data_IF_871766604302
#
_entry.id   IF_871766604302
#
_cell.length_a   1.000
_cell.length_b   1.000
_cell.length_c   1.000
_cell.angle_alpha   90.00
_cell.angle_beta   90.00
_cell.angle_gamma   90.00
#
_symmetry.space_group_name_H-M   'P 1'
#
loop_
_entity.id
_entity.type
_entity.pdbx_description
1 polymer ?
#
# COMPACT_ATOMS: atom_id res chain seq x y z
N UNK A 1 50.86 0.06 13.95
CA UNK A 1 50.01 0.54 13.88
C UNK A 1 48.75 0.69 12.86
N UNK A 2 48.59 -0.42 12.53
CA UNK A 2 47.50 -0.42 11.07
C UNK A 2 46.98 -1.17 11.05
N UNK A 3 46.30 -1.69 11.82
CA UNK A 3 44.81 -2.45 11.64
C UNK A 3 43.62 -2.36 12.17
N UNK A 4 42.93 -1.13 12.47
CA UNK A 4 42.07 -0.94 13.21
C UNK A 4 41.30 -0.67 12.19
N UNK A 5 41.78 0.12 10.24
CA UNK A 5 40.74 0.39 10.09
C UNK A 5 39.91 -0.52 9.11
N UNK A 6 40.79 -1.85 8.48
CA UNK A 6 39.67 -2.52 8.42
C UNK A 6 38.76 -3.43 8.53
N UNK A 7 38.29 -3.56 9.76
CA UNK A 7 37.05 -4.09 10.61
C UNK A 7 36.28 -3.08 10.49
N UNK A 8 36.46 -1.97 10.50
CA UNK A 8 35.12 -1.04 10.56
C UNK A 8 34.48 -0.30 9.14
N UNK A 9 35.25 -1.02 8.40
CA UNK A 9 34.82 -1.06 6.88
C UNK A 9 33.52 -2.31 6.57
N UNK A 10 34.37 -3.29 7.39
CA UNK A 10 33.57 -4.82 6.99
C UNK A 10 32.16 -4.44 7.88
N UNK A 11 32.10 -4.29 9.42
CA UNK A 11 30.76 -3.98 9.83
C UNK A 11 30.09 -3.33 9.30
N UNK A 12 30.36 -1.93 8.32
CA UNK A 12 29.43 -1.26 7.54
C UNK A 12 28.87 -1.31 6.79
N UNK A 13 30.29 -2.22 5.99
CA UNK A 13 29.45 -3.39 4.69
C UNK A 13 28.04 -3.82 5.10
N UNK A 14 28.32 -4.84 6.30
CA UNK A 14 27.11 -6.02 6.77
C UNK A 14 25.99 -4.94 7.26
N UNK A 15 26.46 -3.40 7.83
CA UNK A 15 25.05 -2.55 8.30
C UNK A 15 24.15 -2.51 6.96
N UNK A 16 25.14 -1.95 5.92
CA UNK A 16 24.43 -1.36 4.61
C UNK A 16 23.54 -3.23 4.02
N UNK A 17 23.85 -3.80 4.08
CA UNK A 17 23.56 -4.99 3.74
C UNK A 17 22.57 -5.55 4.10
N UNK A 18 21.08 -4.89 4.47
CA UNK A 18 20.40 -5.46 5.16
C UNK A 18 19.57 -7.41 5.00
N UNK A 19 19.11 -7.09 6.11
CA UNK A 19 19.20 -9.11 6.02
C UNK A 19 18.36 -9.46 4.98
N UNK A 20 17.24 -8.99 4.63
CA UNK A 20 16.19 -9.27 3.87
C UNK A 20 16.25 -8.52 2.42
N UNK A 21 16.43 -6.80 2.67
CA UNK A 21 16.03 -5.54 1.46
C UNK A 21 17.55 -5.91 1.08
N UNK A 22 17.18 -5.47 -0.31
CA UNK A 22 18.32 -5.11 -1.04
C UNK A 22 18.76 -3.24 -0.64
N UNK A 23 19.84 -2.76 -1.17
CA UNK A 23 20.32 -1.23 -0.73
C UNK A 23 19.31 -0.70 -1.82
N UNK A 24 18.64 -1.25 -2.65
CA UNK A 24 17.58 -0.15 -3.52
C UNK A 24 16.69 -0.37 -2.78
N UNK A 25 16.30 -1.27 -2.66
CA UNK A 25 14.86 -1.58 -1.57
C UNK A 25 14.35 -0.89 -0.30
N UNK A 26 15.58 -0.70 0.32
CA UNK A 26 16.05 -0.10 1.42
C UNK A 26 15.95 1.66 0.92
N UNK A 27 16.14 1.83 0.29
CA UNK A 27 17.03 3.69 -0.16
C UNK A 27 15.12 3.96 -0.48
N UNK A 28 14.40 2.75 -1.35
CA UNK A 28 12.98 3.27 -1.83
C UNK A 28 12.03 3.29 -0.80
N UNK A 29 12.02 2.31 0.36
CA UNK A 29 11.02 2.46 1.21
C UNK A 29 11.49 3.58 2.24
N UNK A 30 12.88 4.00 2.58
CA UNK A 30 13.17 5.11 3.21
C UNK A 30 12.57 6.48 2.50
N UNK A 31 13.07 6.39 1.32
CA UNK A 31 12.48 7.46 0.59
C UNK A 31 11.05 8.08 0.47
N UNK A 32 9.95 6.48 0.32
CA UNK A 32 8.78 6.56 0.47
C UNK A 32 7.67 7.14 2.31
N UNK A 33 9.09 7.05 2.54
CA UNK A 33 8.44 7.14 4.53
C UNK A 33 8.09 8.94 4.06
N UNK A 34 9.15 9.76 4.09
CA UNK A 34 9.41 11.27 3.80
C UNK A 34 8.02 11.41 2.67
N UNK A 35 6.84 10.92 1.72
CA UNK A 35 6.04 10.96 1.40
C UNK A 35 4.78 11.18 2.02
N UNK A 36 3.95 11.92 1.89
CA UNK A 36 2.36 11.86 2.63
C UNK A 36 2.07 10.69 2.18
N UNK A 37 1.71 9.58 3.20
CA UNK A 37 1.23 8.27 3.39
C UNK A 37 0.64 8.27 4.52
N UNK A 38 -0.58 7.18 4.28
CA UNK A 38 -1.48 7.07 5.25
C UNK A 38 -1.01 6.11 6.30
N UNK A 39 -1.52 6.33 7.81
CA UNK A 39 -0.82 5.59 8.94
C UNK A 39 -0.08 3.98 8.54
N UNK A 40 -1.18 3.40 8.10
CA UNK A 40 -1.86 2.17 7.38
C UNK A 40 -0.16 1.64 6.55
N UNK A 41 0.14 2.10 5.39
CA UNK A 41 0.74 2.23 4.57
C UNK A 41 2.67 2.33 5.16
N UNK A 42 2.85 3.64 6.07
CA UNK A 42 3.52 3.98 6.78
C UNK A 42 4.08 3.02 7.48
N UNK A 43 3.05 2.21 8.38
CA UNK A 43 3.41 0.93 9.67
C UNK A 43 3.77 -0.18 8.37
N UNK A 44 3.14 -0.50 6.85
CA UNK A 44 4.00 -1.55 6.46
C UNK A 44 5.72 -1.74 5.92
N UNK A 45 5.55 -0.07 5.82
CA UNK A 45 7.07 0.42 5.79
C UNK A 45 7.99 -0.19 6.38
N UNK A 46 7.40 0.13 7.58
CA UNK A 46 8.21 0.21 8.91
C UNK A 46 8.39 -0.77 9.72
N UNK A 47 7.66 -2.05 9.17
CA UNK A 47 8.11 -3.37 9.52
C UNK A 47 8.69 -4.08 8.81
N UNK A 48 8.81 -3.40 7.34
CA UNK A 48 9.79 -4.52 6.68
C UNK A 48 11.42 -3.86 6.41
N UNK A 49 11.34 -2.77 7.07
CA UNK A 49 12.75 -1.94 7.47
C UNK A 49 13.01 -2.66 8.74
N UNK A 50 12.41 -2.85 9.98
CA UNK A 50 12.66 -3.27 11.75
C UNK A 50 13.04 -4.87 11.15
N UNK A 51 12.08 -5.45 10.47
CA UNK A 51 12.42 -6.73 9.77
C UNK A 51 13.89 -6.63 9.00
N UNK A 52 14.23 -6.28 7.97
CA UNK A 52 15.62 -5.94 7.51
C UNK A 52 16.66 -5.97 8.66
N UNK A 53 16.60 -4.91 9.69
CA UNK A 53 17.20 -5.08 10.60
C UNK A 53 17.77 -5.89 11.88
N UNK A 54 16.91 -6.92 11.48
CA UNK A 54 16.82 -8.53 11.90
C UNK A 54 15.89 -8.46 13.43
N UNK A 55 14.90 -7.20 13.51
CA UNK A 55 13.85 -7.64 15.01
C UNK A 55 12.92 -8.64 14.29
N UNK A 56 13.02 -9.19 15.86
CA UNK A 56 11.81 -9.99 15.60
C UNK A 56 10.06 -9.55 15.55
N UNK A 57 9.27 -10.61 14.94
CA UNK A 57 7.89 -10.23 15.20
C UNK A 57 7.54 -9.44 16.60
N UNK A 58 7.95 -9.90 17.49
CA UNK A 58 7.04 -9.40 18.78
C UNK A 58 7.92 -8.58 18.98
N UNK A 59 9.26 -7.88 18.56
CA UNK A 59 10.19 -6.56 19.14
C UNK A 59 9.20 -5.67 18.29
N UNK A 60 8.71 -5.68 16.76
CA UNK A 60 8.15 -4.90 15.59
C UNK A 60 6.77 -4.54 16.07
N UNK A 61 6.14 -5.75 16.65
CA UNK A 61 4.42 -5.41 17.61
C UNK A 61 4.61 -4.11 18.85
N UNK A 62 5.91 -4.59 19.62
CA UNK A 62 5.89 -3.82 20.34
C UNK A 62 6.41 -2.36 20.02
N UNK A 63 6.96 -1.86 18.89
CA UNK A 63 7.97 -0.69 18.40
C UNK A 63 6.29 0.18 17.52
N UNK A 64 5.73 -0.44 16.86
CA UNK A 64 4.65 -0.30 16.37
C UNK A 64 3.53 -0.08 16.89
N UNK A 65 2.93 -1.22 18.16
CA UNK A 65 1.44 -1.25 18.50
C UNK A 65 0.87 -2.12 17.10
N UNK A 66 1.10 -2.89 16.62
CA UNK A 66 0.62 -3.20 15.23
C UNK A 66 0.56 -4.98 15.95
N UNK A 67 -0.76 -5.54 15.12
CA UNK A 67 -0.88 -6.72 15.15
C UNK A 67 0.21 -8.22 14.92
N UNK A 68 -0.12 -9.06 15.81
CA UNK A 68 1.17 -10.20 15.07
C UNK A 68 1.10 -10.30 13.79
N UNK A 69 -0.23 -10.69 13.41
CA UNK A 69 -0.48 -10.56 11.87
C UNK A 69 -0.28 -9.86 10.98
N UNK A 70 -0.51 -8.83 10.74
CA UNK A 70 0.18 -7.29 10.35
C UNK A 70 2.24 -7.79 10.40
N UNK A 71 2.58 -7.67 11.19
CA UNK A 71 3.94 -7.56 11.86
C UNK A 71 4.29 -8.94 10.36
N UNK A 72 4.07 -10.39 11.04
CA UNK A 72 4.32 -11.48 10.44
C UNK A 72 4.31 -11.59 8.73
N UNK A 73 2.82 -10.91 8.33
CA UNK A 73 2.83 -11.10 7.12
C UNK A 73 3.78 -9.52 6.29
N UNK A 74 4.29 -8.84 6.75
CA UNK A 74 5.23 -7.79 6.41
C UNK A 74 6.58 -8.25 5.87
N UNK A 75 6.61 -8.73 7.45
CA UNK A 75 8.04 -9.44 7.46
C UNK A 75 8.41 -10.37 6.41
N UNK A 76 7.55 -11.68 6.34
CA UNK A 76 7.58 -12.14 4.86
C UNK A 76 7.87 -11.89 3.89
N UNK A 77 6.70 -11.12 3.43
CA UNK A 77 6.69 -9.73 2.21
C UNK A 77 8.59 -9.11 2.20
N UNK A 78 9.20 -8.46 3.16
CA UNK A 78 10.66 -8.02 3.15
C UNK A 78 11.35 -9.26 3.22
N UNK A 79 11.10 -10.62 3.67
CA UNK A 79 11.95 -11.64 3.44
C UNK A 79 12.06 -12.26 1.91
N UNK A 80 10.80 -12.56 1.08
CA UNK A 80 10.65 -13.15 0.39
C UNK A 80 11.58 -12.27 -0.69
N UNK A 81 11.92 -11.04 -0.29
CA UNK A 81 12.04 -9.74 -1.54
C UNK A 81 11.35 -9.34 -2.14
N UNK A 82 9.92 -8.94 -2.00
CA UNK A 82 9.06 -8.53 -2.70
C UNK A 82 8.54 -7.33 -2.09
N UNK A 83 9.47 -6.42 -1.36
CA UNK A 83 9.29 -4.86 -0.93
C UNK A 83 8.81 -4.14 -1.49
N UNK A 84 9.03 -3.79 -2.85
CA UNK A 84 8.50 -3.15 -3.75
C UNK A 84 7.24 -3.33 -4.11
N UNK A 85 6.33 -4.30 -3.02
CA UNK A 85 5.20 -4.58 -3.59
C UNK A 85 4.12 -4.07 -2.29
N UNK A 86 4.93 -3.06 -1.54
CA UNK A 86 4.77 -2.35 -0.48
C UNK A 86 2.82 -2.01 -0.24
N UNK A 87 2.45 -1.39 -1.59
CA UNK A 87 1.79 -0.85 -2.39
C UNK A 87 0.52 -1.91 -2.85
N UNK A 88 0.76 -2.85 -3.19
CA UNK A 88 -0.28 -3.50 -3.79
C UNK A 88 -1.27 -4.12 -3.50
N UNK A 89 -1.19 -4.84 -1.66
CA UNK A 89 -2.24 -4.86 -0.52
C UNK A 89 -2.98 -3.79 -0.36
N UNK A 90 -4.15 -3.55 -1.39
CA UNK A 90 -5.14 -2.61 -1.01
C UNK A 90 -5.65 -2.88 0.33
N UNK A 91 -5.97 -1.93 1.25
CA UNK A 91 -6.34 -1.61 2.52
C UNK A 91 -7.67 -1.80 2.13
N UNK A 92 -7.86 -3.09 2.90
CA UNK A 92 -9.27 -3.37 3.15
C UNK A 92 -10.34 -4.28 1.92
N UNK A 93 -11.42 -3.91 2.03
CA UNK A 93 -12.34 -4.57 0.58
C UNK A 93 -11.65 -3.70 -0.67
N UNK A 94 -11.72 -3.94 -1.60
CA UNK A 94 -11.48 -3.21 -2.90
C UNK A 94 -12.68 -2.21 -2.92
N UNK A 95 -12.68 -0.58 -3.20
CA UNK A 95 -13.63 -0.05 -3.20
C UNK A 95 -14.66 -0.68 -4.70
N UNK A 96 -15.80 -1.52 -4.62
CA UNK A 96 -16.59 -1.53 -5.37
C UNK A 96 -16.69 -0.72 -6.76
N UNK A 97 -16.65 0.52 -5.94
CA UNK A 97 -16.65 1.60 -7.05
C UNK A 97 -15.42 2.52 -7.58
N UNK A 98 -15.39 2.33 -8.81
CA UNK A 98 -13.95 2.12 -9.69
C UNK A 98 -14.33 3.57 -9.94
N UNK A 99 -12.76 4.61 -10.20
CA UNK A 99 -12.99 6.26 -10.20
C UNK A 99 -13.43 6.83 -11.51
N UNK A 100 -13.72 5.59 -12.41
CA UNK A 100 -14.36 5.98 -14.00
C UNK A 100 -16.07 5.81 -13.22
N UNK A 101 -16.36 5.15 -12.65
CA UNK A 101 -17.88 4.99 -12.29
C UNK A 101 -17.91 5.84 -11.49
N UNK A 102 -17.36 6.49 -10.34
CA UNK A 102 -17.55 7.85 -9.29
C UNK A 102 -17.90 8.99 -10.64
N UNK A 103 -16.90 9.41 -11.39
CA UNK A 103 -16.95 10.25 -12.41
C UNK A 103 -18.24 10.08 -13.03
N UNK A 104 -18.38 9.07 -13.69
CA UNK A 104 -19.72 8.58 -14.34
C UNK A 104 -21.29 8.76 -13.87
N UNK A 105 -21.08 8.29 -12.25
CA UNK A 105 -22.06 8.92 -11.30
C UNK A 105 -22.69 10.04 -11.17
N UNK A 106 -21.81 11.33 -11.17
CA UNK A 106 -21.56 12.65 -11.04
C UNK A 106 -22.44 13.30 -12.14
N UNK A 107 -22.25 13.11 -13.43
CA UNK A 107 -22.20 13.53 -14.80
C UNK A 107 -23.87 12.94 -14.86
N UNK A 108 -24.24 11.70 -14.59
CA UNK A 108 -25.93 11.57 -14.41
C UNK A 108 -26.47 12.23 -13.40
N UNK A 109 -26.13 12.07 -12.53
CA UNK A 109 -27.09 13.08 -11.67
C UNK A 109 -27.29 14.02 -12.27
N UNK A 110 -26.32 14.47 -12.75
CA UNK A 110 -26.43 16.31 -13.12
C UNK A 110 -27.33 16.45 -14.26
N UNK A 111 -27.67 15.14 -14.91
CA UNK A 111 -28.90 15.29 -16.53
C UNK A 111 -29.74 14.81 -15.89
N UNK A 112 -30.70 15.16 -16.65
CA UNK A 112 -32.05 14.28 -16.58
C UNK A 112 -32.00 13.09 -17.56
N UNK A 113 -32.52 12.24 -16.99
CA UNK A 113 -33.28 10.76 -17.11
C UNK A 113 -33.61 10.80 -18.40
N UNK A 114 -34.70 11.74 -18.65
CA UNK A 114 -35.29 12.11 -20.28
C UNK A 114 -34.04 11.97 -21.10
N UNK A 115 -33.06 12.76 -21.15
CA UNK A 115 -31.82 12.90 -22.19
C UNK A 115 -31.34 11.34 -22.84
N UNK A 116 -31.85 10.67 -21.93
CA UNK A 116 -31.22 9.18 -22.03
C UNK A 116 -32.48 7.85 -22.10
N UNK A 117 -33.31 8.54 -22.64
CA UNK A 117 -34.20 7.90 -22.88
C UNK A 117 -35.35 7.22 -22.16
N UNK A 118 -35.47 7.45 -20.99
CA UNK A 118 -35.90 7.06 -19.80
C UNK A 118 -37.13 7.58 -19.68
N UNK A 119 -39.07 7.75 -19.38
CA UNK A 119 -39.87 8.07 -19.32
C UNK A 119 -39.98 8.97 -17.85
N UNK A 120 -38.70 8.57 -16.77
CA UNK A 120 -38.82 9.30 -15.53
C UNK A 120 -37.86 10.46 -15.51
N UNK A 121 -38.23 11.38 -14.78
CA UNK A 121 -37.71 12.56 -14.59
C UNK A 121 -36.41 12.74 -13.63
N UNK A 122 -36.52 11.87 -12.62
CA UNK A 122 -35.61 11.43 -11.64
C UNK A 122 -34.81 10.26 -11.55
N UNK A 123 -33.17 10.58 -11.56
CA UNK A 123 -32.81 9.40 -11.23
C UNK A 123 -33.07 8.82 -10.01
N UNK A 124 -33.16 7.52 -9.62
CA UNK A 124 -33.02 6.59 -8.83
C UNK A 124 -31.75 5.66 -8.45
N UNK A 125 -31.54 5.48 -7.19
CA UNK A 125 -30.29 4.51 -6.85
C UNK A 125 -29.98 3.40 -7.53
N UNK A 126 -31.08 2.35 -8.05
CA UNK A 126 -31.71 1.13 -8.86
C UNK A 126 -31.46 1.40 -10.31
N UNK A 127 -31.87 2.66 -10.45
CA UNK A 127 -31.47 3.34 -11.83
C UNK A 127 -30.29 3.16 -12.48
N UNK A 128 -29.72 3.98 -11.70
CA UNK A 128 -28.10 4.90 -11.87
C UNK A 128 -27.03 3.43 -11.79
N UNK A 129 -27.60 2.29 -10.80
CA UNK A 129 -26.91 1.16 -11.04
C UNK A 129 -26.83 0.56 -12.22
N UNK A 130 -28.25 -0.09 -13.16
CA UNK A 130 -28.57 -0.53 -13.95
C UNK A 130 -27.76 0.21 -14.96
N UNK A 131 -27.80 1.40 -15.59
CA UNK A 131 -28.07 2.22 -16.43
C UNK A 131 -26.07 2.13 -16.25
N UNK A 132 -25.53 2.29 -15.04
CA UNK A 132 -23.53 2.31 -15.35
C UNK A 132 -23.37 1.04 -15.23
N UNK A 133 -24.12 -0.07 -14.66
CA UNK A 133 -23.61 -1.98 -14.86
C UNK A 133 -23.85 -2.03 -16.57
N UNK A 134 -24.37 -1.28 -17.37
CA UNK A 134 -25.24 -1.77 -18.48
C UNK A 134 -24.04 -0.99 -19.51
N UNK A 135 -23.93 0.68 -18.94
CA UNK A 135 -22.44 1.03 -19.59
C UNK A 135 -21.05 1.27 -19.36
N UNK A 136 -20.78 0.52 -18.13
CA UNK A 136 -19.17 -0.10 -17.98
C UNK A 136 -19.06 -1.39 -17.94
N UNK A 137 -19.64 -2.32 -17.98
CA UNK A 137 -19.65 -3.81 -17.95
C UNK A 137 -19.22 -4.16 -16.92
N UNK A 138 -19.64 -3.73 -15.60
CA UNK A 138 -19.25 -3.92 -14.38
C UNK A 138 -20.46 -4.63 -13.82
#
# INVERSE_FOLDING_TARGET
>A
MLNDQKNTDTVVLEILNGKYLTQFQRKLLQKILQEDLSQSYRRRIQIMLLADEGKSQTEICQILGCSPATARHWTHIARAGMAHQWQDCSIGRPKAANEQYLERLKELISSSSRDYGYSFGRWTANWLNKHLTKELGI
#
